data_IF_050967220542
#
_entry.id   IF_050967220542
#
_cell.length_a   1.000
_cell.length_b   1.000
_cell.length_c   1.000
_cell.angle_alpha   90.00
_cell.angle_beta   90.00
_cell.angle_gamma   90.00
#
_symmetry.space_group_name_H-M   'P 1'
#
loop_
_entity.id
_entity.type
_entity.pdbx_description
1 polymer ?
#
# COMPACT_ATOMS: atom_id res chain seq x y z
N UNK A 1 -39.58 29.95 -41.57
CA UNK A 1 -38.76 29.30 -41.20
C UNK A 1 -37.48 30.80 -41.21
N UNK A 2 -37.00 30.84 -40.29
CA UNK A 2 -35.74 31.85 -40.28
C UNK A 2 -34.75 31.61 -39.59
N UNK A 3 -33.80 31.01 -40.97
CA UNK A 3 -32.47 30.78 -40.91
C UNK A 3 -31.69 31.47 -40.01
N UNK A 4 -30.98 31.26 -38.86
CA UNK A 4 -29.99 32.19 -38.09
C UNK A 4 -29.07 32.92 -38.68
N UNK A 5 -28.97 34.09 -38.92
CA UNK A 5 -28.02 34.60 -39.51
C UNK A 5 -26.71 34.73 -38.40
N UNK A 6 -25.93 34.00 -38.77
CA UNK A 6 -24.74 33.68 -38.57
C UNK A 6 -23.86 35.31 -38.57
N UNK A 7 -23.36 36.16 -37.82
CA UNK A 7 -22.96 36.91 -37.58
C UNK A 7 -21.17 36.62 -38.13
N UNK A 8 -21.10 37.16 -38.64
CA UNK A 8 -19.60 37.34 -39.08
C UNK A 8 -18.76 37.86 -37.99
N UNK A 9 -18.37 37.00 -36.85
CA UNK A 9 -17.47 37.16 -36.44
C UNK A 9 -16.10 36.57 -36.38
N UNK A 10 -14.94 37.28 -36.03
CA UNK A 10 -13.37 36.93 -36.39
C UNK A 10 -13.31 34.70 -36.41
N UNK A 11 -14.16 34.34 -35.20
CA UNK A 11 -14.04 33.16 -34.89
C UNK A 11 -14.76 32.47 -36.29
N UNK A 12 -15.37 32.59 -37.17
CA UNK A 12 -16.16 32.07 -38.23
C UNK A 12 -14.76 31.93 -39.58
N UNK A 13 -14.33 33.20 -39.50
CA UNK A 13 -13.47 33.05 -40.60
C UNK A 13 -11.84 31.73 -40.06
N UNK A 14 -12.03 31.54 -38.90
CA UNK A 14 -11.03 30.24 -38.29
C UNK A 14 -11.50 29.11 -38.40
N UNK A 15 -12.69 29.15 -38.53
CA UNK A 15 -13.75 27.64 -38.73
C UNK A 15 -13.14 27.06 -39.92
N UNK A 16 -13.02 27.85 -41.36
CA UNK A 16 -12.77 27.74 -42.46
C UNK A 16 -11.33 27.31 -42.79
N UNK A 17 -10.53 27.82 -41.93
CA UNK A 17 -9.11 27.83 -42.25
C UNK A 17 -8.51 26.07 -41.69
N UNK A 18 -9.19 25.21 -40.91
CA UNK A 18 -8.62 24.28 -40.66
C UNK A 18 -9.56 23.12 -40.95
N UNK A 19 -9.15 22.21 -41.36
CA UNK A 19 -10.15 20.84 -41.88
C UNK A 19 -11.08 19.94 -40.75
N UNK A 20 -12.22 20.12 -40.76
CA UNK A 20 -13.24 19.88 -39.58
C UNK A 20 -13.66 20.59 -38.43
N UNK A 21 -13.24 21.73 -38.68
CA UNK A 21 -13.98 23.00 -36.89
C UNK A 21 -15.01 22.96 -37.80
N UNK A 22 -15.86 23.14 -38.45
CA UNK A 22 -16.95 23.45 -39.23
C UNK A 22 -18.15 22.31 -37.95
N UNK A 23 -17.39 20.68 -38.03
CA UNK A 23 -18.48 19.62 -37.67
C UNK A 23 -17.94 19.96 -36.17
N UNK A 24 -19.40 19.90 -35.67
CA UNK A 24 -19.26 19.56 -34.38
C UNK A 24 -19.44 17.81 -34.23
N UNK A 25 -18.16 17.51 -33.46
CA UNK A 25 -18.00 16.19 -32.80
C UNK A 25 -19.11 15.95 -31.53
N UNK A 26 -20.49 15.38 -31.43
CA UNK A 26 -20.98 15.65 -29.69
C UNK A 26 -20.68 14.72 -29.04
N UNK A 27 -19.83 13.33 -29.74
CA UNK A 27 -19.28 12.34 -29.08
C UNK A 27 -18.13 12.78 -28.01
N UNK A 28 -17.54 14.33 -28.67
CA UNK A 28 -16.09 15.09 -27.99
C UNK A 28 -17.11 15.80 -26.47
N UNK A 29 -18.54 15.95 -27.07
CA UNK A 29 -19.21 16.90 -26.16
C UNK A 29 -20.14 16.12 -24.92
N UNK A 30 -20.01 14.86 -24.94
CA UNK A 30 -20.88 13.58 -23.73
C UNK A 30 -19.83 13.88 -22.41
N UNK A 31 -19.04 14.63 -22.68
CA UNK A 31 -18.19 14.94 -21.07
C UNK A 31 -19.03 15.95 -20.32
N UNK A 32 -19.30 17.30 -21.27
CA UNK A 32 -19.76 17.97 -20.91
C UNK A 32 -21.29 17.91 -20.60
N UNK A 33 -22.69 16.60 -20.82
CA UNK A 33 -23.44 16.23 -19.81
C UNK A 33 -23.24 16.61 -18.46
N UNK A 34 -24.55 16.89 -17.96
CA UNK A 34 -24.56 16.31 -16.21
C UNK A 34 -24.72 14.60 -15.96
N UNK A 35 -23.85 14.35 -15.52
CA UNK A 35 -23.68 12.45 -14.79
C UNK A 35 -25.09 12.32 -14.00
N UNK A 36 -25.90 11.10 -15.19
CA UNK A 36 -26.90 10.24 -14.67
C UNK A 36 -27.03 10.51 -13.00
N UNK A 37 -28.00 10.85 -12.82
CA UNK A 37 -28.20 10.37 -11.50
C UNK A 37 -28.42 9.08 -10.48
N UNK A 38 -26.89 9.37 -9.20
CA UNK A 38 -26.62 8.23 -8.44
C UNK A 38 -27.62 7.31 -8.37
N UNK A 39 -27.74 6.24 -9.40
CA UNK A 39 -28.91 4.63 -8.69
C UNK A 39 -29.02 4.47 -7.12
N UNK A 40 -30.05 4.13 -6.71
CA UNK A 40 -30.13 3.77 -5.24
C UNK A 40 -29.56 2.16 -5.39
N UNK A 41 -28.91 2.40 -4.20
CA UNK A 41 -28.90 0.47 -4.16
C UNK A 41 -30.10 -0.45 -3.68
N UNK A 42 -30.37 -1.87 -4.41
CA UNK A 42 -31.22 -2.60 -4.44
C UNK A 42 -31.49 -2.98 -2.72
N UNK A 43 -32.31 -2.80 -1.84
CA UNK A 43 -32.15 -3.43 -0.20
C UNK A 43 -31.62 -4.89 -0.46
N UNK A 44 -30.66 -4.78 0.35
CA UNK A 44 -30.28 -6.61 0.79
C UNK A 44 -28.89 -7.21 -0.38
N UNK A 45 -29.20 -6.53 -1.61
CA UNK A 45 -28.59 -6.69 -2.72
C UNK A 45 -26.72 -5.69 -2.48
N UNK A 46 -26.06 -6.43 -2.80
CA UNK A 46 -24.72 -6.09 -1.76
C UNK A 46 -24.06 -5.67 -2.97
N UNK A 47 -23.18 -4.47 -2.81
CA UNK A 47 -22.41 -3.57 -3.58
C UNK A 47 -21.07 -3.41 -3.56
N UNK A 48 -20.31 -2.80 -4.71
CA UNK A 48 -18.74 -2.88 -4.74
C UNK A 48 -18.33 -1.85 -3.55
N UNK A 49 -17.48 -2.02 -2.87
CA UNK A 49 -17.08 -1.46 -2.40
C UNK A 49 -15.99 -0.30 -2.19
N UNK A 50 -16.03 1.04 -1.58
CA UNK A 50 -15.66 2.24 -2.42
C UNK A 50 -14.65 2.61 -1.16
N UNK A 51 -13.52 3.51 -1.27
CA UNK A 51 -12.10 3.59 -0.30
C UNK A 51 -12.10 5.17 -0.49
N UNK A 52 -11.99 6.06 0.32
CA UNK A 52 -11.32 7.28 0.60
C UNK A 52 -10.01 6.66 0.36
N UNK A 53 -9.24 8.14 0.23
CA UNK A 53 -7.91 8.32 0.49
C UNK A 53 -6.94 8.02 1.83
N UNK A 54 -7.97 7.69 2.78
CA UNK A 54 -7.56 7.49 4.17
C UNK A 54 -7.89 5.77 4.20
N UNK A 55 -8.50 4.86 3.14
CA UNK A 55 -8.88 4.19 3.57
C UNK A 55 -10.23 3.78 4.17
N UNK A 56 -10.84 4.25 4.34
CA UNK A 56 -12.11 4.62 4.61
C UNK A 56 -13.41 4.02 3.77
N UNK A 57 -13.63 2.79 4.41
CA UNK A 57 -15.07 2.69 3.60
C UNK A 57 -16.26 3.71 3.79
N UNK A 58 -16.41 3.84 2.27
CA UNK A 58 -17.45 5.06 1.60
C UNK A 58 -18.87 4.25 2.16
N UNK A 59 -19.86 4.84 2.27
CA UNK A 59 -21.39 4.68 2.25
C UNK A 59 -21.93 4.92 0.70
N UNK A 60 -22.87 4.40 0.16
CA UNK A 60 -23.49 4.29 -1.23
C UNK A 60 -23.57 5.75 -1.49
N UNK A 61 -24.06 6.20 -0.52
CA UNK A 61 -24.77 7.73 -0.77
C UNK A 61 -24.26 8.78 0.41
N UNK A 62 -23.84 9.81 -0.20
CA UNK A 62 -23.49 10.87 1.35
C UNK A 62 -24.18 12.21 0.33
N UNK A 63 -25.18 12.51 1.54
CA UNK A 63 -25.52 13.89 1.62
C UNK A 63 -24.22 15.13 1.32
N UNK A 64 -23.28 14.84 1.54
CA UNK A 64 -22.25 16.09 1.65
C UNK A 64 -21.23 15.24 0.27
N UNK A 65 -21.13 16.43 -0.59
CA UNK A 65 -20.10 16.16 -1.55
C UNK A 65 -18.83 16.29 -0.78
N UNK A 66 -17.88 15.15 -0.92
CA UNK A 66 -16.54 15.47 -0.52
C UNK A 66 -15.91 15.47 -2.14
N UNK A 67 -15.66 17.08 -2.18
CA UNK A 67 -14.94 17.27 -3.09
C UNK A 67 -13.41 16.67 -3.26
N UNK A 68 -13.35 15.74 -4.50
CA UNK A 68 -12.05 15.42 -4.90
C UNK A 68 -12.12 13.42 -4.87
N UNK A 69 -13.36 13.42 -4.50
CA UNK A 69 -13.21 11.79 -4.18
C UNK A 69 -14.14 10.98 -5.57
N UNK A 70 -14.72 12.01 -6.60
CA UNK A 70 -15.55 11.78 -7.45
C UNK A 70 -14.85 11.62 -8.95
N UNK A 71 -14.92 10.12 -9.36
CA UNK A 71 -13.95 9.92 -10.34
C UNK A 71 -14.68 9.95 -12.06
N UNK A 72 -13.77 10.14 -13.03
CA UNK A 72 -14.69 9.40 -14.41
C UNK A 72 -14.77 7.86 -14.41
N UNK A 73 -14.72 7.08 -13.37
CA UNK A 73 -14.82 5.39 -13.30
C UNK A 73 -16.09 5.10 -13.88
N UNK A 74 -16.23 3.77 -13.65
CA UNK A 74 -17.54 3.50 -14.12
C UNK A 74 -18.95 3.83 -13.13
N UNK A 75 -18.42 4.19 -11.75
CA UNK A 75 -19.69 4.89 -11.33
C UNK A 75 -19.37 6.58 -10.80
N UNK A 76 -19.30 7.27 -11.31
CA UNK A 76 -19.38 8.70 -11.48
C UNK A 76 -19.82 9.29 -10.15
N UNK A 77 -21.19 8.78 -9.95
CA UNK A 77 -21.69 9.45 -8.65
C UNK A 77 -21.91 8.92 -7.73
N UNK A 78 -20.57 8.23 -7.74
CA UNK A 78 -20.31 7.56 -6.13
C UNK A 78 -18.92 7.64 -5.47
N UNK A 79 -18.71 8.55 -4.36
CA UNK A 79 -17.34 8.72 -4.05
C UNK A 79 -16.32 7.36 -3.08
N UNK A 80 -15.07 7.90 -3.96
CA UNK A 80 -13.86 7.08 -3.14
C UNK A 80 -13.62 6.19 -4.92
N UNK A 81 -13.01 5.40 -4.43
CA UNK A 81 -11.99 4.03 -5.31
C UNK A 81 -12.84 2.88 -4.95
N UNK A 82 -13.17 2.20 -5.90
CA UNK A 82 -12.46 0.63 -5.44
C UNK A 82 -11.28 0.19 -5.67
N UNK A 83 -10.91 -0.89 -5.14
CA UNK A 83 -10.00 -1.53 -5.73
C UNK A 83 -9.54 -1.73 -6.81
N UNK A 84 -10.29 -1.96 -7.81
CA UNK A 84 -9.74 -2.43 -9.01
C UNK A 84 -10.06 -1.16 -9.90
N UNK A 85 -10.26 -0.02 -9.40
CA UNK A 85 -9.50 1.29 -10.15
C UNK A 85 -8.25 1.85 -9.24
N UNK A 86 -8.40 1.31 -8.22
CA UNK A 86 -7.19 1.55 -7.40
C UNK A 86 -5.44 1.23 -8.13
N UNK A 87 -6.07 -0.14 -8.44
CA UNK A 87 -4.87 -1.08 -9.03
C UNK A 87 -4.26 -0.61 -10.75
N UNK A 88 -5.74 0.35 -11.40
CA UNK A 88 -5.55 0.39 -12.71
C UNK A 88 -4.89 1.89 -12.36
N UNK A 89 -5.45 2.34 -11.27
CA UNK A 89 -4.10 3.83 -11.68
C UNK A 89 -2.95 3.49 -11.20
N UNK A 90 -2.93 2.97 -10.17
CA UNK A 90 -1.18 2.45 -9.69
C UNK A 90 -0.19 2.35 -11.18
N UNK A 91 -0.87 1.91 -12.47
CA UNK A 91 -0.06 1.73 -13.37
C UNK A 91 -0.54 2.97 -14.47
N UNK A 92 -0.73 4.33 -14.24
CA UNK A 92 -1.53 5.33 -14.65
C UNK A 92 0.29 5.93 -15.26
N UNK A 93 0.45 6.78 -16.27
CA UNK A 93 1.74 7.23 -16.65
C UNK A 93 1.52 8.54 -16.04
N UNK A 94 0.14 9.09 -15.53
CA UNK A 94 0.51 10.00 -14.61
C UNK A 94 1.14 10.00 -13.01
N UNK A 95 2.11 10.30 -12.70
CA UNK A 95 3.11 10.34 -11.46
C UNK A 95 1.99 10.40 -9.96
N UNK A 96 1.40 11.29 -10.22
CA UNK A 96 0.56 11.94 -9.05
C UNK A 96 -1.01 10.28 -8.63
N UNK A 97 -1.46 9.90 -10.03
CA UNK A 97 -2.24 8.81 -10.01
C UNK A 97 -1.05 7.54 -9.12
N UNK A 98 0.11 7.54 -9.81
CA UNK A 98 0.61 6.24 -9.26
C UNK A 98 0.65 6.37 -7.41
N UNK A 99 0.86 7.85 -6.97
CA UNK A 99 1.54 7.78 -5.81
C UNK A 99 0.01 7.55 -4.76
N UNK A 100 -1.09 8.27 -5.42
CA UNK A 100 -2.21 8.21 -4.97
C UNK A 100 -2.73 6.99 -4.60
N UNK A 101 -2.72 6.25 -5.60
CA UNK A 101 -3.20 4.65 -5.75
C UNK A 101 -2.14 4.12 -5.09
N UNK A 102 -0.89 3.63 -4.90
CA UNK A 102 0.11 2.76 -3.92
C UNK A 102 -0.14 3.24 -2.60
N UNK A 103 -0.50 4.61 -2.36
CA UNK A 103 -0.81 4.98 -0.49
C UNK A 103 -1.98 4.78 -0.48
N UNK A 104 -2.95 4.80 -0.89
CA UNK A 104 -4.72 4.41 -0.79
C UNK A 104 -4.61 3.27 -0.33
N UNK A 105 -4.24 2.38 -1.59
CA UNK A 105 -4.19 0.86 -1.52
C UNK A 105 -3.22 0.26 0.04
N UNK A 106 -2.49 1.08 0.63
CA UNK A 106 -1.49 0.98 1.79
C UNK A 106 -2.43 1.29 2.93
N UNK A 107 -3.15 2.56 2.71
CA UNK A 107 -4.01 2.62 4.01
C UNK A 107 -5.15 1.88 4.09
N UNK A 108 -5.51 1.12 2.59
CA UNK A 108 -6.87 0.52 3.10
C UNK A 108 -6.33 -1.20 3.60
N UNK A 109 -5.01 -1.45 2.96
CA UNK A 109 -4.30 -2.64 3.96
C UNK A 109 -4.54 -2.47 5.39
N UNK A 110 -3.99 -1.29 6.21
CA UNK A 110 -3.13 -0.80 7.58
C UNK A 110 -5.19 -0.61 8.14
N UNK A 111 -6.08 -0.71 7.35
CA UNK A 111 -7.45 -0.29 8.41
C UNK A 111 -8.28 -1.43 7.95
N UNK A 112 -7.51 -3.19 7.17
CA UNK A 112 -8.67 -4.15 6.12
C UNK A 112 -9.08 -4.87 8.04
N UNK A 113 -8.54 -4.92 8.77
CA UNK A 113 -9.37 -5.74 10.03
C UNK A 113 -10.22 -5.11 10.55
N UNK A 114 -10.36 -3.87 10.04
CA UNK A 114 -11.54 -2.77 10.96
C UNK A 114 -12.66 -3.10 10.22
N UNK A 115 -12.66 -4.32 8.87
CA UNK A 115 -13.81 -4.23 7.96
C UNK A 115 -14.38 -5.82 8.07
N UNK A 116 -13.44 -6.57 8.79
CA UNK A 116 -13.97 -8.06 9.10
C UNK A 116 -15.71 -8.17 9.01
N UNK A 117 -16.25 -6.97 9.77
CA UNK A 117 -17.43 -7.84 10.27
C UNK A 117 -18.41 -6.96 9.03
N UNK A 118 -18.20 -6.04 8.02
CA UNK A 118 -18.89 -4.88 6.88
C UNK A 118 -19.04 -5.85 6.08
N UNK A 119 -18.04 -6.41 5.45
CA UNK A 119 -17.67 -6.88 4.29
C UNK A 119 -18.40 -8.40 3.99
N UNK A 120 -18.76 -9.15 2.68
CA UNK A 120 -19.25 -10.42 2.00
C UNK A 120 -18.05 -11.45 2.81
N UNK A 121 -16.77 -10.82 2.58
CA UNK A 121 -15.53 -11.76 2.81
C UNK A 121 -14.32 -10.90 3.78
N UNK A 122 -13.97 -11.45 4.38
CA UNK A 122 -12.58 -10.38 4.96
C UNK A 122 -11.44 -10.21 4.02
N UNK A 123 -11.51 -8.33 4.35
CA UNK A 123 -10.57 -7.57 3.00
C UNK A 123 -9.21 -7.98 2.93
N UNK A 124 -8.31 -8.63 4.19
CA UNK A 124 -7.02 -8.97 4.17
C UNK A 124 -6.59 -10.21 3.37
N UNK A 125 -7.17 -11.23 3.40
CA UNK A 125 -7.06 -12.37 1.98
C UNK A 125 -7.13 -11.71 0.90
N UNK A 126 -8.40 -11.26 0.79
CA UNK A 126 -8.54 -10.90 -1.03
C UNK A 126 -7.47 -9.92 -1.79
N UNK A 127 -7.28 -9.13 -0.07
CA UNK A 127 -5.31 -7.93 -0.73
C UNK A 127 -4.38 -8.44 -1.10
N UNK A 128 -3.96 -9.88 -0.13
CA UNK A 128 -2.90 -10.47 0.10
C UNK A 128 -3.32 -11.87 -1.59
N UNK A 129 -4.41 -12.11 -1.85
CA UNK A 129 -4.95 -12.55 -3.18
C UNK A 129 -4.33 -11.89 -4.61
N UNK A 130 -4.18 -9.98 -4.33
CA UNK A 130 -4.71 -9.80 -5.57
C UNK A 130 -2.90 -9.28 -6.19
N UNK A 131 -1.90 -9.95 -5.99
CA UNK A 131 -0.32 -9.40 -6.48
C UNK A 131 -0.01 -8.09 -6.13
N UNK A 132 -0.50 -7.48 -5.03
CA UNK A 132 -0.83 -6.10 -4.46
C UNK A 132 1.08 -6.07 -4.10
N UNK A 133 1.23 -6.90 -3.01
CA UNK A 133 2.62 -7.13 -2.49
C UNK A 133 3.51 -6.33 -3.56
N UNK A 134 3.55 -7.64 -4.55
CA UNK A 134 4.85 -7.53 -5.29
C UNK A 134 4.68 -5.58 -6.30
N UNK A 135 3.54 -5.23 -6.98
CA UNK A 135 3.18 -4.01 -6.83
C UNK A 135 4.11 -3.06 -6.31
N UNK A 136 4.19 -3.54 -4.47
CA UNK A 136 4.54 -2.43 -3.79
C UNK A 136 6.08 -2.46 -3.92
N UNK A 137 6.18 -3.95 -3.81
CA UNK A 137 8.00 -3.96 -3.85
C UNK A 137 8.57 -3.78 -5.29
N UNK A 138 8.20 -3.76 -6.31
CA UNK A 138 8.36 -3.13 -7.25
C UNK A 138 8.22 -1.61 -7.43
N UNK A 139 7.49 -0.69 -6.79
CA UNK A 139 7.51 0.55 -6.94
C UNK A 139 8.74 0.80 -5.62
N UNK A 140 9.57 -0.55 -4.94
CA UNK A 140 10.66 0.54 -4.12
C UNK A 140 11.58 0.28 -5.35
N UNK A 141 11.78 0.14 -5.87
CA UNK A 141 12.58 0.02 -6.97
C UNK A 141 12.34 1.32 -7.81
N UNK A 142 11.40 2.26 -8.03
CA UNK A 142 10.99 3.07 -8.75
C UNK A 142 12.28 4.62 -8.48
N UNK A 143 12.28 4.97 -9.60
CA UNK A 143 13.51 5.93 -10.04
C UNK A 143 12.87 7.72 -9.22
N UNK A 144 11.82 7.21 -8.49
CA UNK A 144 11.40 8.91 -8.10
C UNK A 144 10.78 8.67 -6.61
N UNK A 145 11.37 9.09 -5.91
CA UNK A 145 11.23 8.98 -4.38
C UNK A 145 10.07 9.51 -3.91
N UNK A 146 8.85 9.97 -4.32
CA UNK A 146 7.43 9.91 -3.73
C UNK A 146 6.65 8.79 -4.06
N UNK A 147 7.10 7.70 -5.45
CA UNK A 147 6.62 6.39 -5.51
C UNK A 147 7.13 5.64 -4.81
N UNK A 148 8.64 5.64 -3.90
CA UNK A 148 9.34 4.52 -3.32
C UNK A 148 8.56 4.96 -1.43
N UNK A 149 8.57 6.48 -1.05
CA UNK A 149 8.03 6.59 -0.31
C UNK A 149 6.89 6.17 -0.04
N UNK A 150 5.66 6.46 -0.78
CA UNK A 150 4.10 5.27 -0.46
C UNK A 150 4.26 4.31 -0.57
N UNK A 151 5.26 3.08 -1.51
CA UNK A 151 5.32 1.62 -1.67
C UNK A 151 6.15 1.57 -0.09
N UNK A 152 7.07 1.83 0.57
CA UNK A 152 7.43 2.00 1.90
C UNK A 152 6.40 2.00 2.80
N UNK A 153 5.68 2.68 3.06
CA UNK A 153 4.42 2.87 3.87
C UNK A 153 3.45 1.90 3.55
N UNK A 154 2.93 0.92 2.29
CA UNK A 154 2.21 0.35 1.93
C UNK A 154 2.71 -0.66 2.09
N UNK A 155 4.03 -1.29 2.34
CA UNK A 155 4.61 -2.03 2.36
C UNK A 155 4.01 -2.54 4.08
N UNK A 156 5.25 -1.58 4.84
CA UNK A 156 4.41 -1.49 6.76
C UNK A 156 3.20 -1.68 6.61
N UNK A 157 1.90 -0.96 5.81
CA UNK A 157 0.86 -1.66 6.23
C UNK A 157 0.33 -3.03 5.72
N UNK A 158 1.20 -3.82 4.91
CA UNK A 158 0.93 -5.05 4.80
C UNK A 158 1.24 -5.66 5.91
N UNK A 159 2.77 -5.45 6.00
CA UNK A 159 3.17 -6.28 7.25
C UNK A 159 3.06 -6.02 8.60
N UNK A 160 2.79 -4.75 9.09
CA UNK A 160 2.89 -4.76 10.16
C UNK A 160 1.00 -4.04 10.59
N UNK A 161 0.80 -5.06 11.78
CA UNK A 161 -0.14 -4.84 12.55
C UNK A 161 0.32 -4.06 13.40
N UNK A 162 -0.36 -2.70 14.20
CA UNK A 162 0.12 -2.03 15.27
C UNK A 162 -0.33 -2.24 16.63
N UNK A 163 -1.80 -3.17 16.30
CA UNK A 163 -2.14 -3.79 17.58
C UNK A 163 -1.58 -4.59 18.02
N UNK A 164 -1.36 -5.34 17.10
CA UNK A 164 -0.65 -6.78 17.68
C UNK A 164 0.45 -6.19 18.23
N UNK A 165 1.63 -5.44 17.44
CA UNK A 165 2.54 -5.45 17.55
C UNK A 165 2.63 -4.65 19.33
N UNK A 166 1.52 -3.61 19.79
CA UNK A 166 1.31 -3.04 20.96
C UNK A 166 1.12 -4.14 21.90
N UNK A 167 0.63 -5.08 21.58
CA UNK A 167 0.35 -5.99 22.66
C UNK A 167 1.58 -7.04 22.58
N UNK A 168 2.15 -7.64 21.72
CA UNK A 168 3.49 -7.75 22.05
C UNK A 168 4.20 -7.08 22.77
N UNK A 169 4.64 -5.93 22.82
CA UNK A 169 5.36 -4.88 23.54
C UNK A 169 4.97 -4.98 24.56
N UNK A 170 3.93 -5.55 25.27
CA UNK A 170 3.26 -5.29 26.62
C UNK A 170 3.86 -6.78 26.75
N UNK A 171 4.03 -7.54 26.39
CA UNK A 171 4.70 -8.90 27.14
C UNK A 171 5.84 -9.04 27.80
N UNK A 172 6.13 -8.82 27.90
CA UNK A 172 7.81 -7.70 27.92
C UNK A 172 8.09 -8.09 29.88
N UNK A 173 7.09 -7.40 30.22
CA UNK A 173 7.07 -7.23 31.54
C UNK A 173 6.64 -9.14 32.17
N UNK A 174 6.89 -9.92 31.75
CA UNK A 174 6.57 -11.69 32.07
C UNK A 174 7.89 -11.90 32.61
N UNK A 175 7.53 -13.13 33.50
CA UNK A 175 8.69 -13.57 34.18
C UNK A 175 9.89 -14.59 33.56
N UNK A 176 9.49 -14.34 31.88
CA UNK A 176 10.32 -14.75 31.01
C UNK A 176 11.43 -13.87 30.32
N UNK A 177 10.85 -12.64 30.73
CA UNK A 177 11.93 -10.91 30.11
C UNK A 177 12.20 -11.38 29.17
N UNK A 178 13.11 -12.26 28.85
CA UNK A 178 13.80 -11.69 27.46
C UNK A 178 13.27 -12.79 26.43
N UNK A 179 12.46 -13.52 26.31
CA UNK A 179 11.66 -14.21 25.71
C UNK A 179 10.24 -13.40 25.33
N UNK A 180 10.33 -13.51 24.10
CA UNK A 180 8.95 -13.07 23.19
C UNK A 180 8.23 -14.14 22.08
N UNK A 181 6.83 -13.50 22.21
CA UNK A 181 6.42 -14.84 21.35
C UNK A 181 6.68 -14.68 19.60
N UNK A 182 6.64 -15.35 18.97
CA UNK A 182 6.59 -15.49 17.83
C UNK A 182 5.20 -15.21 17.45
N UNK A 183 5.46 -14.68 16.00
CA UNK A 183 4.15 -14.38 14.84
C UNK A 183 4.50 -15.11 13.50
N UNK A 184 4.97 -16.11 14.07
CA UNK A 184 5.32 -17.72 12.67
C UNK A 184 3.67 -17.87 12.37
N UNK A 185 3.63 -18.13 10.79
CA UNK A 185 3.03 -19.07 9.91
C UNK A 185 3.39 -20.74 9.98
N UNK A 186 2.48 -21.11 11.00
CA UNK A 186 3.04 -22.91 11.04
C UNK A 186 2.72 -23.46 9.88
N UNK A 187 3.04 -23.47 8.59
CA UNK A 187 3.29 -24.44 7.75
C UNK A 187 3.26 -25.63 7.73
N UNK A 188 1.88 -26.67 7.15
CA UNK A 188 1.79 -27.90 6.74
C UNK A 188 3.15 -28.62 5.79
N UNK A 189 4.19 -28.18 5.31
CA UNK A 189 4.89 -28.51 3.88
C UNK A 189 6.12 -28.15 4.64
N UNK A 190 6.68 -29.35 3.86
CA UNK A 190 8.11 -29.68 4.34
C UNK A 190 8.84 -28.50 3.88
N UNK A 191 10.18 -28.30 4.05
CA UNK A 191 11.21 -27.58 3.66
C UNK A 191 10.98 -27.16 2.04
N UNK A 192 11.49 -28.98 1.45
CA UNK A 192 11.15 -28.74 -0.43
C UNK A 192 10.00 -28.16 -0.85
N UNK A 193 9.29 -28.93 -0.56
CA UNK A 193 7.94 -27.87 -0.70
C UNK A 193 7.79 -26.45 -0.45
N UNK A 194 8.13 -26.29 0.05
CA UNK A 194 8.34 -24.27 0.36
C UNK A 194 8.79 -23.87 -0.44
N UNK A 195 10.14 -25.09 -0.61
CA UNK A 195 11.10 -23.92 -1.85
C UNK A 195 10.73 -24.48 -3.53
N UNK A 196 9.62 -25.41 -4.01
CA UNK A 196 8.99 -25.03 -5.08
C UNK A 196 7.92 -24.37 -5.30
N UNK A 197 7.34 -23.98 -4.53
CA UNK A 197 6.51 -22.40 -4.67
C UNK A 197 7.11 -21.25 -5.38
N UNK A 198 5.95 -21.24 -6.02
CA UNK A 198 6.60 -19.89 -6.86
C UNK A 198 5.84 -18.47 -5.62
N UNK A 199 7.06 -17.57 -6.25
CA UNK A 199 6.56 -16.11 -5.23
C UNK A 199 5.44 -15.65 -4.97
N UNK A 200 4.67 -15.59 -6.13
CA UNK A 200 3.41 -15.66 -5.90
C UNK A 200 2.65 -16.33 -4.67
N UNK A 201 2.70 -17.63 -4.95
CA UNK A 201 2.02 -18.60 -4.36
C UNK A 201 2.56 -18.24 -2.86
N UNK A 202 3.64 -18.49 -2.75
CA UNK A 202 4.80 -18.11 -1.45
C UNK A 202 4.13 -16.83 -0.47
N UNK A 203 3.88 -15.44 -1.32
CA UNK A 203 3.35 -14.67 -0.62
C UNK A 203 1.88 -15.10 0.06
N UNK A 204 0.97 -15.44 -0.99
CA UNK A 204 -0.20 -15.49 -0.34
C UNK A 204 -0.38 -16.43 1.48
N UNK A 205 0.93 -17.63 1.36
CA UNK A 205 0.52 -18.63 2.44
C UNK A 205 1.76 -17.90 3.70
N UNK A 206 2.65 -17.42 3.18
CA UNK A 206 3.30 -16.49 3.94
C UNK A 206 4.00 -15.55 3.30
N UNK A 207 3.64 -14.31 3.77
CA UNK A 207 4.07 -12.64 3.36
C UNK A 207 5.38 -12.38 4.08
N UNK A 208 5.84 -12.82 4.90
CA UNK A 208 7.08 -12.97 4.88
C UNK A 208 8.40 -13.50 4.50
N UNK A 209 8.25 -14.68 4.21
CA UNK A 209 8.72 -15.81 3.77
C UNK A 209 9.00 -15.27 2.34
N UNK A 210 8.18 -15.24 1.72
CA UNK A 210 7.72 -14.46 0.41
C UNK A 210 8.59 -13.16 0.20
N UNK A 211 8.28 -12.31 1.40
CA UNK A 211 8.94 -10.76 1.14
C UNK A 211 10.48 -11.06 1.55
N UNK A 212 11.04 -12.02 1.80
CA UNK A 212 12.52 -12.36 1.84
C UNK A 212 12.92 -12.47 0.68
N UNK A 213 12.42 -13.69 -0.15
CA UNK A 213 12.12 -14.42 -1.22
C UNK A 213 12.39 -13.60 -2.03
N UNK A 214 11.84 -12.62 -2.17
CA UNK A 214 12.20 -11.79 -3.56
C UNK A 214 12.36 -10.33 -2.84
N UNK A 215 13.10 -10.72 -1.70
CA UNK A 215 14.86 -10.06 -2.02
C UNK A 215 14.71 -8.43 -1.57
N UNK A 216 13.41 -8.12 -0.25
CA UNK A 216 13.05 -7.12 0.16
C UNK A 216 14.53 -6.45 1.24
N UNK A 217 15.22 -7.39 2.06
CA UNK A 217 15.92 -7.00 2.55
C UNK A 217 16.76 -6.02 2.49
N UNK A 218 17.96 -6.52 0.77
CA UNK A 218 18.63 -5.55 0.22
C UNK A 218 18.23 -3.98 0.14
N UNK A 219 16.58 -4.30 -0.39
CA UNK A 219 15.99 -3.08 -0.78
C UNK A 219 15.69 -2.23 -0.03
N UNK A 220 15.96 -2.48 1.11
CA UNK A 220 15.59 -1.50 2.68
C UNK A 220 16.81 -1.26 2.92
N UNK A 221 17.82 -1.87 2.98
CA UNK A 221 19.34 -1.76 3.33
C UNK A 221 19.39 -0.25 2.09
N UNK A 222 19.10 -0.52 0.93
CA UNK A 222 19.78 0.25 -0.75
C UNK A 222 18.98 1.58 -0.26
N UNK A 223 17.75 1.50 0.83
CA UNK A 223 17.02 3.06 1.02
C UNK A 223 17.76 3.96 2.21
N UNK A 224 17.82 2.71 2.74
CA UNK A 224 18.24 3.15 4.16
C UNK A 224 19.89 4.09 4.01
N UNK A 225 20.67 3.51 3.15
CA UNK A 225 21.81 3.89 2.87
C UNK A 225 21.87 4.71 2.12
N UNK A 226 21.47 5.02 0.64
CA UNK A 226 21.99 5.64 -0.82
C UNK A 226 20.27 6.74 -1.16
N UNK A 227 19.18 6.48 -0.60
CA UNK A 227 18.28 7.09 -1.11
C UNK A 227 17.99 8.50 0.09
N UNK A 228 18.85 8.25 1.48
CA UNK A 228 18.32 9.60 2.09
C UNK A 228 17.24 9.75 2.64
N UNK A 229 16.49 8.50 3.48
CA UNK A 229 15.00 8.31 3.99
C UNK A 229 14.93 9.44 4.52
N UNK A 230 13.56 9.88 4.94
CA UNK A 230 12.77 10.69 5.65
C UNK A 230 12.71 9.85 7.05
N UNK A 231 12.53 10.51 8.10
CA UNK A 231 12.08 9.82 9.32
C UNK A 231 11.07 9.02 9.51
N UNK A 232 10.27 9.62 9.09
CA UNK A 232 9.00 9.03 8.92
C UNK A 232 8.97 7.44 8.07
N UNK A 233 9.69 7.32 6.87
CA UNK A 233 10.40 6.18 5.89
C UNK A 233 10.97 5.61 6.01
N UNK A 234 12.35 5.93 7.57
CA UNK A 234 13.14 5.27 8.02
C UNK A 234 12.09 4.24 9.51
N UNK A 235 11.16 5.28 10.00
CA UNK A 235 10.84 4.31 10.97
C UNK A 235 9.77 3.18 10.43
N UNK A 236 8.98 3.52 9.36
CA UNK A 236 8.41 2.27 8.54
C UNK A 236 9.11 1.07 8.51
N UNK A 237 10.50 1.44 7.83
CA UNK A 237 11.49 0.56 7.54
C UNK A 237 11.48 -0.68 8.86
N UNK A 238 11.95 0.24 9.74
CA UNK A 238 12.29 -0.12 11.05
C UNK A 238 11.45 -1.53 11.65
N UNK A 239 10.04 -0.66 11.72
CA UNK A 239 8.91 -1.40 11.91
C UNK A 239 8.75 -2.75 11.36
N UNK A 240 9.07 -2.83 9.68
CA UNK A 240 9.01 -4.15 9.07
C UNK A 240 9.84 -4.79 9.07
N UNK A 241 11.30 -4.80 10.03
CA UNK A 241 12.17 -5.11 10.11
C UNK A 241 12.38 -6.23 11.63
N UNK A 242 11.31 -5.41 12.27
CA UNK A 242 10.90 -5.71 13.94
C UNK A 242 9.99 -6.90 13.21
N UNK A 243 8.89 -6.57 12.73
CA UNK A 243 7.96 -7.72 12.69
C UNK A 243 8.65 -8.69 11.69
N UNK A 244 9.82 -8.94 10.93
CA UNK A 244 10.26 -9.97 10.29
C UNK A 244 10.99 -10.76 11.35
N UNK A 245 11.59 -9.40 12.39
CA UNK A 245 12.83 -10.73 13.01
C UNK A 245 11.79 -11.36 14.59
N UNK A 246 10.35 -11.08 13.97
CA UNK A 246 9.45 -11.54 15.75
C UNK A 246 8.61 -12.88 14.14
N UNK A 247 9.34 -12.96 12.92
CA UNK A 247 8.37 -14.10 12.24
C UNK A 247 8.98 -15.39 12.53
N UNK A 248 10.02 -15.36 12.56
CA UNK A 248 10.72 -16.29 12.95
C UNK A 248 12.38 -16.03 13.06
N UNK A 249 13.18 -17.35 13.98
CA UNK A 249 14.43 -17.37 13.56
C UNK A 249 15.55 -17.19 12.75
N UNK A 250 15.00 -17.93 11.41
CA UNK A 250 15.48 -17.61 10.28
C UNK A 250 15.23 -16.25 9.63
N UNK A 251 14.10 -15.76 9.83
CA UNK A 251 13.48 -14.28 9.60
C UNK A 251 14.25 -13.08 10.30
N UNK A 252 14.78 -13.33 11.36
CA UNK A 252 15.77 -12.71 12.15
C UNK A 252 17.06 -12.90 11.64
N UNK A 253 17.63 -14.00 11.72
CA UNK A 253 18.72 -14.11 10.92
C UNK A 253 18.58 -13.88 9.43
N UNK A 254 18.16 -13.81 8.71
CA UNK A 254 17.80 -13.04 7.52
C UNK A 254 18.38 -11.56 7.49
N UNK A 255 17.95 -11.21 8.26
CA UNK A 255 18.43 -9.69 8.39
C UNK A 255 19.99 -9.34 8.92
N UNK A 256 20.40 -9.99 10.00
CA UNK A 256 21.83 -10.00 10.63
C UNK A 256 22.85 -10.69 9.09
N UNK A 257 22.11 -11.34 7.95
CA UNK A 257 23.07 -12.11 7.14
C UNK A 257 22.91 -11.01 6.15
N UNK A 258 22.14 -10.31 5.81
CA UNK A 258 21.71 -9.20 4.56
C UNK A 258 22.90 -7.87 5.00
N UNK A 259 23.58 -8.18 3.77
CA UNK A 259 25.59 -7.37 4.18
C UNK A 259 24.75 -6.20 4.32
N UNK A 260 25.46 -5.34 5.20
CA UNK A 260 25.70 -3.71 5.18
C UNK A 260 24.24 -3.53 6.14
N UNK A 261 23.23 -4.56 6.10
CA UNK A 261 21.85 -3.81 6.78
C UNK A 261 22.19 -3.44 8.19
N UNK A 262 22.62 -4.27 9.77
CA UNK A 262 22.69 -3.91 10.60
C UNK A 262 23.92 -2.86 10.62
N UNK A 263 24.73 -2.31 9.89
CA UNK A 263 25.85 -1.66 9.96
C UNK A 263 25.35 -0.33 9.51
N UNK A 264 24.03 -0.19 8.58
CA UNK A 264 22.88 0.98 8.61
C UNK A 264 22.79 1.27 9.47
N UNK A 265 21.38 0.13 9.98
CA UNK A 265 20.65 0.49 11.09
C UNK A 265 21.99 1.01 12.76
N UNK A 266 22.72 0.30 13.22
CA UNK A 266 23.74 0.94 14.00
C UNK A 266 24.24 2.36 13.78
N UNK A 267 24.37 2.54 12.09
CA UNK A 267 24.35 4.24 11.92
C UNK A 267 23.72 5.22 12.59
N UNK A 268 22.43 4.77 11.98
CA UNK A 268 21.34 5.71 12.63
C UNK A 268 20.80 5.89 14.20
N UNK A 269 21.18 4.70 14.68
CA UNK A 269 21.04 4.96 15.95
C UNK A 269 22.08 5.72 16.57
N UNK A 270 23.47 6.21 16.12
CA UNK A 270 24.50 6.55 16.41
C UNK A 270 24.23 8.17 15.90
N UNK A 271 23.73 8.35 14.77
CA UNK A 271 23.29 10.15 14.65
C UNK A 271 23.01 10.68 15.63
N UNK A 272 23.35 12.03 15.47
CA UNK A 272 22.91 13.14 15.91
C UNK A 272 21.94 14.64 15.28
N UNK A 273 20.74 14.37 15.98
CA UNK A 273 20.25 13.61 16.55
C UNK A 273 19.94 12.52 16.34
N UNK A 274 19.61 11.18 17.69
CA UNK A 274 19.48 10.01 16.65
C UNK A 274 18.18 9.89 15.95
N UNK A 275 18.20 9.26 15.05
CA UNK A 275 16.97 9.00 13.77
C UNK A 275 16.43 8.08 14.67
N UNK A 276 15.06 7.52 14.48
CA UNK A 276 14.49 5.81 15.33
C UNK A 276 14.94 5.27 15.99
N UNK A 277 15.50 5.96 16.96
CA UNK A 277 16.51 5.44 18.28
C UNK A 277 15.46 3.99 19.28
N UNK A 278 14.62 4.48 19.60
CA UNK A 278 13.11 3.51 19.49
C UNK A 278 13.29 2.24 18.82
N UNK A 279 13.37 2.46 17.66
CA UNK A 279 12.66 1.35 16.79
C UNK A 279 14.29 0.21 16.08
N UNK A 280 15.47 1.07 16.30
CA UNK A 280 16.85 0.29 16.36
C UNK A 280 17.24 -0.49 17.74
N UNK A 281 16.71 0.22 18.61
CA UNK A 281 17.06 -0.70 20.08
C UNK A 281 15.58 -1.73 19.84
N UNK A 282 14.75 -1.81 19.66
CA UNK A 282 13.45 -2.43 19.64
C UNK A 282 14.17 -3.72 18.74
N UNK A 283 14.82 -3.09 17.58
CA UNK A 283 15.04 -4.63 16.40
C UNK A 283 16.36 -5.25 17.55
N UNK A 284 17.31 -4.51 17.48
CA UNK A 284 18.63 -5.36 18.29
C UNK A 284 17.98 -6.21 18.94
N UNK A 285 16.67 -5.83 20.09
CA UNK A 285 16.75 -6.11 21.24
C UNK A 285 15.64 -8.17 20.94
N UNK A 286 14.93 -7.65 19.84
CA UNK A 286 14.11 -8.58 19.38
C UNK A 286 14.67 -9.54 18.73
N UNK A 287 16.09 -9.35 17.69
CA UNK A 287 17.34 -10.56 17.51
C UNK A 287 17.74 -11.04 18.47
N UNK A 288 17.81 -10.23 19.71
CA UNK A 288 18.78 -10.99 20.55
C UNK A 288 18.07 -11.63 21.48
N UNK A 289 16.95 -12.01 21.32
CA UNK A 289 15.82 -13.28 22.11
C UNK A 289 15.96 -14.38 21.55
N UNK A 290 16.29 -14.56 19.79
CA UNK A 290 17.01 -15.84 19.24
C UNK A 290 17.93 -16.06 19.58
N UNK A 291 19.63 -15.33 20.36
CA UNK A 291 20.71 -15.89 20.69
C UNK A 291 20.65 -17.04 21.68
N UNK A 292 21.58 -18.11 21.23
CA UNK A 292 21.67 -19.34 22.54
C UNK A 292 22.43 -19.15 23.44
N UNK A 293 23.17 -17.75 23.48
CA UNK A 293 23.65 -17.04 24.91
C UNK A 293 22.83 -16.39 25.76
N UNK A 294 21.64 -16.00 25.18
CA UNK A 294 20.70 -15.65 26.15
C UNK A 294 19.37 -17.02 26.85
N UNK A 295 19.54 -17.75 26.39
CA UNK A 295 19.18 -18.95 26.90
C UNK A 295 19.58 -19.72 27.61
N UNK A 296 20.82 -19.68 28.55
CA UNK A 296 21.54 -20.53 29.79
C UNK A 296 21.27 -19.16 30.52
#
# INVERSE_FOLDING_TARGET
PISPVVAQTPAAELVNKFPHMDVLEPEKLEWMQELPPTKLPIRGIPYTARFNFKGELMPYTTEIKTDGLYHHGEEPGRPGYTLQELVQLSRSSMLQHRVTAISTIGSIFYRASDYDSCLARPLLPQLLDSDLFLLFRFSLDDPVRSVVSAAIAAIASVLVNPKDEGCLDRLLETATGVRQPLFSVHLDLKPSEISELKDVQLLRVDVILGALRINLLPRFRYILEKLKPEPVEISHIMRCLIRIARHSSESAASISRTPGLLQVVRKLLNEKPPVACSDALKLFRVMACYSATCLE
#
